data_IF_619940390842
#
_entry.id   IF_619940390842
#
_cell.length_a   1.000
_cell.length_b   1.000
_cell.length_c   1.000
_cell.angle_alpha   90.00
_cell.angle_beta   90.00
_cell.angle_gamma   90.00
#
_symmetry.space_group_name_H-M   'P 1'
#
loop_
_entity.id
_entity.type
_entity.pdbx_description
1 polymer ?
#
# COMPACT_ATOMS: atom_id res chain seq x y z
N UNK A 1 13.30 27.52 -21.13
CA UNK A 1 14.23 27.19 -21.41
C UNK A 1 13.52 26.01 -22.10
N UNK A 2 13.61 26.23 -23.56
CA UNK A 2 13.10 24.94 -24.95
C UNK A 2 13.87 23.60 -24.41
N UNK A 3 13.50 23.11 -23.71
CA UNK A 3 13.78 21.55 -23.76
C UNK A 3 13.54 21.10 -25.04
N UNK A 4 14.54 20.77 -25.62
CA UNK A 4 13.57 19.72 -27.37
C UNK A 4 13.09 18.41 -26.60
N UNK A 5 11.75 18.20 -27.05
CA UNK A 5 11.20 16.86 -26.94
C UNK A 5 11.96 15.69 -27.11
N UNK A 6 12.50 15.24 -26.74
CA UNK A 6 12.53 13.86 -27.17
C UNK A 6 11.96 13.03 -28.01
N UNK A 7 12.85 12.84 -29.60
CA UNK A 7 11.98 12.29 -30.64
C UNK A 7 11.55 11.43 -30.39
N UNK A 8 9.23 11.45 -30.26
CA UNK A 8 9.05 10.55 -30.21
C UNK A 8 9.24 9.08 -30.75
N UNK A 9 9.54 7.96 -30.20
CA UNK A 9 9.71 6.63 -30.94
C UNK A 9 8.49 6.10 -31.51
N UNK A 10 8.75 5.48 -32.78
CA UNK A 10 7.60 5.04 -33.54
C UNK A 10 6.54 3.85 -32.63
N UNK A 11 5.30 4.46 -32.38
CA UNK A 11 3.90 3.97 -32.03
C UNK A 11 4.26 2.70 -32.44
N UNK A 12 4.19 1.57 -31.34
CA UNK A 12 4.14 0.13 -31.66
C UNK A 12 2.78 -0.21 -31.78
N UNK A 13 2.19 0.25 -30.67
CA UNK A 13 0.57 -0.33 -30.27
C UNK A 13 -0.28 0.05 -31.13
N UNK A 14 -0.22 1.28 -32.07
CA UNK A 14 -1.24 1.99 -32.87
C UNK A 14 -2.24 2.86 -31.99
N UNK A 15 -1.18 3.29 -31.00
CA UNK A 15 -1.90 4.33 -30.28
C UNK A 15 -0.90 4.90 -29.43
N UNK A 16 -1.38 6.45 -29.41
CA UNK A 16 -0.49 7.36 -28.74
C UNK A 16 -1.51 7.89 -27.32
N UNK A 17 -0.83 8.58 -26.75
CA UNK A 17 -1.53 9.52 -24.94
C UNK A 17 -1.53 10.98 -26.10
N UNK A 18 -3.14 11.10 -25.93
CA UNK A 18 -3.58 12.20 -26.21
C UNK A 18 -3.65 13.40 -25.86
N UNK A 19 -4.42 12.99 -23.75
CA UNK A 19 -4.78 14.15 -23.28
C UNK A 19 -3.58 13.21 -22.31
N UNK A 20 -3.61 14.10 -20.79
CA UNK A 20 -3.33 13.42 -19.48
C UNK A 20 -4.15 14.73 -18.53
N UNK A 21 -5.55 14.14 -18.06
CA UNK A 21 -6.30 14.89 -16.99
C UNK A 21 -6.04 14.46 -15.53
N UNK A 22 -5.68 15.14 -14.76
CA UNK A 22 -5.44 15.23 -13.07
C UNK A 22 -6.44 16.27 -12.59
N UNK A 23 -7.12 15.57 -11.58
CA UNK A 23 -8.26 16.12 -10.69
C UNK A 23 -7.94 15.76 -9.45
N UNK A 24 -7.95 16.56 -8.36
CA UNK A 24 -8.08 16.43 -6.93
C UNK A 24 -9.32 16.61 -6.43
N UNK A 25 -10.00 16.01 -5.85
CA UNK A 25 -11.21 15.54 -4.54
C UNK A 25 -10.66 15.63 -3.21
N UNK A 26 -11.66 16.04 -2.41
CA UNK A 26 -12.00 16.27 -1.23
C UNK A 26 -12.98 15.60 -0.89
N UNK A 27 -13.23 14.20 0.35
CA UNK A 27 -14.39 13.96 0.73
C UNK A 27 -14.42 14.19 1.93
N UNK A 28 -15.75 14.65 2.67
CA UNK A 28 -15.93 15.14 3.83
C UNK A 28 -16.50 13.63 4.63
N UNK A 29 -15.49 13.69 5.82
CA UNK A 29 -15.79 12.39 6.66
C UNK A 29 -16.84 12.63 7.59
N UNK A 30 -17.81 12.35 8.32
CA UNK A 30 -19.11 12.27 8.91
C UNK A 30 -19.66 11.41 9.14
N UNK A 31 -19.55 10.62 10.52
CA UNK A 31 -18.30 11.31 11.56
C UNK A 31 -16.96 11.11 11.21
N UNK A 32 -16.05 12.08 11.77
CA UNK A 32 -14.62 12.07 11.70
C UNK A 32 -13.90 10.73 11.66
N UNK A 33 -13.20 10.29 10.73
CA UNK A 33 -12.03 9.11 11.69
C UNK A 33 -11.33 9.47 12.38
N UNK A 34 -11.37 8.78 13.60
CA UNK A 34 -10.01 8.56 14.30
C UNK A 34 -8.75 7.23 14.39
N UNK A 35 -8.02 7.91 13.23
CA UNK A 35 -7.37 6.66 12.39
C UNK A 35 -6.32 6.84 13.84
N UNK A 36 -5.68 5.09 14.09
CA UNK A 36 -4.88 5.23 15.08
C UNK A 36 -3.76 5.67 14.88
N UNK A 37 -3.23 5.78 14.04
CA UNK A 37 -2.09 6.37 13.56
C UNK A 37 -1.86 7.95 13.64
N UNK A 38 -3.01 8.62 13.91
CA UNK A 38 -3.27 9.76 13.56
C UNK A 38 -3.53 10.75 14.76
N UNK A 39 -2.60 11.46 15.56
CA UNK A 39 -3.47 12.04 16.67
C UNK A 39 -4.53 13.59 17.00
N UNK A 40 -5.16 13.19 15.61
CA UNK A 40 -5.91 14.37 14.99
C UNK A 40 -7.43 13.00 14.58
N UNK A 41 -8.51 13.80 14.81
CA UNK A 41 -9.85 13.23 13.33
C UNK A 41 -9.48 13.82 12.29
N UNK A 42 -9.46 12.57 11.53
CA UNK A 42 -9.42 12.93 10.17
C UNK A 42 -11.19 13.46 9.57
N UNK A 43 -11.29 14.62 9.33
CA UNK A 43 -12.32 15.30 8.71
C UNK A 43 -12.64 15.28 7.00
N UNK A 44 -12.00 14.95 6.59
CA UNK A 44 -11.22 14.57 4.92
C UNK A 44 -10.77 13.38 4.81
N UNK A 45 -11.41 13.17 3.23
CA UNK A 45 -10.15 12.42 2.76
C UNK A 45 -9.67 13.01 1.37
N UNK A 46 -8.45 13.10 1.16
CA UNK A 46 -8.38 13.59 -0.26
C UNK A 46 -7.58 12.30 -1.07
N UNK A 47 -8.37 12.63 -2.33
CA UNK A 47 -7.93 11.92 -3.25
C UNK A 47 -7.27 12.20 -4.68
N UNK A 48 -6.86 11.94 -6.02
CA UNK A 48 -6.67 12.05 -6.92
C UNK A 48 -6.79 11.22 -8.03
N UNK A 49 -7.40 11.55 -8.55
CA UNK A 49 -8.26 10.71 -10.02
C UNK A 49 -7.21 11.35 -11.31
N UNK A 50 -6.42 10.55 -12.01
CA UNK A 50 -6.05 9.98 -12.86
C UNK A 50 -6.29 9.89 -14.15
N UNK A 51 -6.36 10.35 -15.44
CA UNK A 51 -6.88 9.76 -16.60
C UNK A 51 -6.20 10.10 -17.84
N UNK A 52 -5.82 9.18 -18.63
CA UNK A 52 -5.05 9.12 -19.49
C UNK A 52 -5.52 8.80 -21.06
N UNK A 53 -5.92 9.64 -21.81
CA UNK A 53 -6.49 9.56 -22.78
C UNK A 53 -5.41 9.10 -24.00
N UNK A 54 -6.11 8.08 -24.90
CA UNK A 54 -5.03 7.72 -26.29
C UNK A 54 -6.05 8.32 -27.42
N UNK A 55 -5.55 9.10 -28.54
CA UNK A 55 -6.09 9.07 -29.81
C UNK A 55 -6.92 8.22 -30.63
N UNK A 56 -7.19 7.15 -29.43
CA UNK A 56 -8.43 6.35 -30.38
C UNK A 56 -9.34 6.14 -29.47
N UNK A 57 -9.67 7.45 -28.12
CA UNK A 57 -10.44 7.22 -27.34
C UNK A 57 -10.74 6.11 -26.41
N UNK A 58 -9.65 5.34 -26.03
CA UNK A 58 -9.23 4.45 -24.65
C UNK A 58 -8.89 5.66 -23.74
N UNK A 59 -9.33 5.16 -22.53
CA UNK A 59 -8.89 5.85 -21.39
C UNK A 59 -8.66 4.77 -20.38
N UNK A 60 -7.39 5.31 -20.26
CA UNK A 60 -6.53 4.92 -18.54
C UNK A 60 -7.22 5.41 -16.75
N UNK A 61 -7.38 5.04 -16.31
CA UNK A 61 -8.27 5.30 -14.83
C UNK A 61 -7.27 4.99 -13.57
N UNK A 62 -6.56 5.76 -12.86
CA UNK A 62 -5.90 5.50 -11.57
C UNK A 62 -6.15 6.42 -10.47
N UNK A 63 -6.12 6.18 -9.08
CA UNK A 63 -6.28 6.84 -7.87
C UNK A 63 -4.91 6.57 -7.78
N UNK A 64 -4.71 7.76 -6.36
CA UNK A 64 -4.33 7.62 -5.18
C UNK A 64 -3.95 8.69 -3.98
N UNK A 65 -3.16 8.60 -3.25
CA UNK A 65 -3.08 10.24 -1.99
C UNK A 65 -2.83 11.34 -3.75
N UNK A 66 -2.79 12.10 -2.49
CA UNK A 66 -2.62 13.64 -3.04
C UNK A 66 -1.38 13.71 -4.46
N UNK A 67 -1.45 14.25 -5.52
CA UNK A 67 -0.50 13.95 -6.09
C UNK A 67 -0.14 15.50 -6.76
N UNK A 68 1.03 15.92 -6.67
CA UNK A 68 1.59 17.48 -6.68
C UNK A 68 2.56 17.30 -7.53
N UNK A 69 3.10 18.16 -8.06
CA UNK A 69 4.22 18.81 -8.77
C UNK A 69 4.60 18.04 -10.24
N UNK A 70 3.76 17.65 -10.77
CA UNK A 70 3.36 17.07 -12.02
C UNK A 70 2.93 18.36 -13.63
N UNK A 71 2.52 19.74 -12.59
CA UNK A 71 2.05 20.12 -13.76
C UNK A 71 3.04 20.83 -14.91
N UNK A 72 3.53 20.90 -15.90
CA UNK A 72 4.29 20.73 -16.80
C UNK A 72 5.02 20.06 -17.52
N UNK A 73 4.68 18.70 -16.57
CA UNK A 73 5.13 17.57 -17.58
C UNK A 73 4.82 16.66 -18.34
N UNK A 74 3.30 17.12 -18.85
CA UNK A 74 2.36 16.71 -19.57
C UNK A 74 2.78 16.21 -21.16
N UNK A 75 3.74 17.62 -21.76
CA UNK A 75 4.37 17.19 -22.70
C UNK A 75 5.49 16.27 -22.87
N UNK A 76 5.89 15.36 -21.79
CA UNK A 76 7.08 14.10 -21.57
C UNK A 76 6.42 12.97 -22.13
N UNK A 77 5.03 13.07 -21.85
CA UNK A 77 3.93 11.89 -22.52
C UNK A 77 3.29 11.80 -23.72
N UNK A 78 2.67 13.30 -24.00
CA UNK A 78 1.91 13.55 -25.07
C UNK A 78 2.55 13.16 -26.57
N UNK A 79 1.84 12.09 -27.07
CA UNK A 79 2.26 12.13 -28.49
C UNK A 79 2.77 10.52 -28.60
N UNK A 80 3.37 9.89 -26.96
CA UNK A 80 4.13 9.03 -26.89
C UNK A 80 3.41 7.37 -26.62
N UNK A 81 3.89 6.62 -27.38
CA UNK A 81 3.26 5.10 -26.95
C UNK A 81 2.60 4.99 -25.57
N UNK A 82 1.54 4.60 -25.48
CA UNK A 82 1.17 4.42 -24.17
C UNK A 82 1.75 2.54 -23.41
N UNK A 83 2.23 1.91 -24.45
CA UNK A 83 2.75 0.74 -23.96
C UNK A 83 4.27 0.87 -23.91
N UNK A 84 5.25 1.89 -24.08
CA UNK A 84 6.19 2.24 -23.52
C UNK A 84 6.11 2.49 -22.41
N UNK A 85 5.45 1.50 -20.88
CA UNK A 85 5.73 1.75 -19.92
C UNK A 85 7.30 1.71 -18.99
N UNK A 86 8.82 1.36 -19.47
CA UNK A 86 9.59 1.30 -18.91
C UNK A 86 10.10 3.00 -19.16
N UNK A 87 9.80 3.52 -20.23
CA UNK A 87 10.32 5.01 -20.85
C UNK A 87 9.44 6.00 -19.44
N UNK A 88 8.07 5.56 -19.92
CA UNK A 88 7.40 6.16 -18.74
C UNK A 88 7.39 6.13 -16.85
N UNK A 89 8.24 5.26 -16.77
CA UNK A 89 8.09 4.68 -15.72
C UNK A 89 9.51 5.48 -15.50
N UNK A 90 10.91 5.53 -16.43
CA UNK A 90 11.99 6.29 -15.79
C UNK A 90 11.80 8.25 -15.99
N UNK A 91 10.97 8.35 -16.47
CA UNK A 91 10.60 9.83 -16.68
C UNK A 91 10.01 10.23 -15.41
N UNK A 92 9.07 9.27 -14.75
CA UNK A 92 8.27 9.44 -13.54
C UNK A 92 8.98 9.56 -12.24
N UNK A 93 10.18 8.79 -12.24
CA UNK A 93 10.82 8.49 -11.49
C UNK A 93 11.88 9.55 -11.29
N UNK A 94 12.20 9.91 -12.48
CA UNK A 94 12.60 11.74 -12.12
C UNK A 94 12.00 12.96 -11.54
N UNK A 95 10.53 12.77 -12.21
CA UNK A 95 9.39 13.67 -11.65
C UNK A 95 9.40 13.53 -10.04
N UNK A 96 9.42 12.20 -9.33
CA UNK A 96 9.34 12.12 -8.59
C UNK A 96 10.69 12.21 -7.30
N UNK A 97 11.71 12.38 -7.71
CA UNK A 97 12.67 12.73 -7.51
C UNK A 97 12.79 14.15 -7.15
N UNK A 98 12.70 15.30 -8.10
CA UNK A 98 12.53 16.37 -7.96
C UNK A 98 11.25 16.99 -7.11
N UNK A 99 10.25 16.69 -7.52
CA UNK A 99 8.95 17.22 -7.47
C UNK A 99 7.93 16.61 -6.61
N UNK A 100 7.57 15.18 -6.61
CA UNK A 100 6.70 14.74 -5.51
C UNK A 100 6.44 12.86 -6.08
N UNK A 101 5.13 12.57 -5.61
CA UNK A 101 4.41 11.45 -5.93
C UNK A 101 3.70 11.08 -7.20
N UNK A 102 4.04 11.12 -8.15
CA UNK A 102 3.46 10.82 -9.41
C UNK A 102 2.86 9.59 -9.95
N UNK A 103 3.15 8.46 -8.76
CA UNK A 103 2.89 7.24 -9.51
C UNK A 103 1.37 6.86 -9.44
N UNK A 104 0.66 7.28 -9.49
CA UNK A 104 -0.97 7.06 -9.84
C UNK A 104 -1.23 7.54 -11.37
N UNK A 105 0.30 7.80 -12.26
CA UNK A 105 -0.09 8.35 -13.56
C UNK A 105 0.69 6.74 -14.06
N UNK A 106 1.41 5.94 -13.69
CA UNK A 106 1.81 4.76 -13.48
C UNK A 106 0.86 3.76 -13.55
N UNK A 107 -0.12 4.06 -12.27
CA UNK A 107 -1.01 2.96 -12.63
C UNK A 107 -2.43 3.27 -13.67
N UNK A 108 -2.62 4.85 -13.70
CA UNK A 108 -3.38 4.95 -15.37
C UNK A 108 -3.12 4.45 -16.30
N UNK A 109 -1.39 4.48 -16.44
CA UNK A 109 -0.96 3.57 -18.04
C UNK A 109 -0.97 2.19 -17.99
N UNK A 110 -0.79 1.25 -16.78
CA UNK A 110 -1.17 -0.10 -16.76
C UNK A 110 -2.80 -0.34 -16.89
N UNK A 111 -3.51 0.58 -16.49
CA UNK A 111 -5.27 0.08 -16.49
C UNK A 111 -5.25 0.12 -18.07
N UNK A 112 -4.60 1.58 -18.80
CA UNK A 112 -4.66 1.64 -20.34
C UNK A 112 -3.91 0.85 -21.17
N UNK A 113 -2.82 -0.05 -20.43
CA UNK A 113 -2.47 -1.61 -21.57
C UNK A 113 -3.15 -2.54 -21.21
N UNK A 114 -3.90 -3.04 -20.00
CA UNK A 114 -4.35 -3.38 -20.45
C UNK A 114 -6.03 -3.72 -20.95
N UNK A 115 -6.51 -2.48 -21.61
CA UNK A 115 -7.52 -2.04 -22.16
C UNK A 115 -6.94 -1.82 -23.59
N UNK A 116 -5.85 -1.78 -23.85
CA UNK A 116 -5.13 -1.63 -25.02
C UNK A 116 -4.97 -3.21 -25.97
N UNK A 117 -4.74 -4.46 -24.96
CA UNK A 117 -4.45 -5.87 -25.09
C UNK A 117 -5.71 -6.57 -24.27
N UNK A 118 -7.01 -6.45 -24.49
CA UNK A 118 -7.56 -6.74 -24.12
C UNK A 118 -7.20 -7.53 -22.84
N UNK A 119 -6.61 -6.99 -21.86
CA UNK A 119 -6.05 -8.72 -21.16
C UNK A 119 -6.02 -7.30 -19.96
N UNK A 120 -6.32 -8.14 -18.68
CA UNK A 120 -6.73 -8.12 -17.11
C UNK A 120 -5.19 -7.62 -16.60
N UNK A 121 -4.29 -6.50 -15.73
CA UNK A 121 -3.11 -6.45 -15.52
C UNK A 121 -2.67 -7.54 -14.89
N UNK A 122 -3.10 -8.18 -13.96
CA UNK A 122 -2.54 -8.99 -13.58
C UNK A 122 -1.74 -10.44 -14.23
N UNK A 123 -2.89 -10.67 -15.49
CA UNK A 123 -2.30 -11.79 -16.22
C UNK A 123 -0.78 -10.75 -17.08
N UNK A 124 -1.25 -9.66 -17.51
CA UNK A 124 -0.03 -8.93 -18.25
C UNK A 124 1.74 -8.99 -17.48
N UNK A 125 1.01 -9.05 -15.89
CA UNK A 125 2.26 -9.32 -15.13
C UNK A 125 2.56 -10.59 -15.21
N UNK A 126 1.71 -11.71 -15.39
CA UNK A 126 2.23 -13.06 -15.12
C UNK A 126 1.33 -13.83 -14.54
N UNK A 127 0.55 -13.63 -13.75
CA UNK A 127 -0.42 -13.96 -13.01
C UNK A 127 -1.10 -15.19 -13.13
N UNK A 128 -1.45 -15.75 -12.66
CA UNK A 128 -2.75 -16.94 -13.47
C UNK A 128 -3.62 -17.36 -12.37
N UNK A 129 -3.95 -16.42 -11.96
CA UNK A 129 -5.56 -16.36 -10.66
C UNK A 129 -5.82 -15.02 -10.30
N UNK A 130 -7.17 -14.36 -10.45
CA UNK A 130 -8.42 -13.49 -10.03
C UNK A 130 -8.31 -13.27 -8.88
N UNK A 131 -7.49 -14.43 -7.71
CA UNK A 131 -8.29 -14.50 -6.27
C UNK A 131 -7.09 -14.31 -5.42
N UNK A 132 -7.09 -13.70 -4.37
CA UNK A 132 -6.06 -13.39 -3.23
C UNK A 132 -7.33 -13.28 -2.12
N UNK A 133 -6.32 -14.18 -1.35
CA UNK A 133 -6.39 -13.64 0.30
C UNK A 133 -6.50 -12.33 0.80
N UNK A 134 -7.91 -12.07 1.21
CA UNK A 134 -7.49 -10.68 2.08
C UNK A 134 -7.64 -10.62 3.33
N UNK A 135 -6.77 -9.73 3.97
CA UNK A 135 -7.15 -9.59 5.24
C UNK A 135 -7.70 -8.23 6.01
N UNK A 136 -8.37 -8.28 6.40
CA UNK A 136 -9.15 -6.89 7.39
C UNK A 136 -8.02 -6.57 7.89
N UNK A 137 -8.27 -4.85 7.49
CA UNK A 137 -6.85 -4.28 8.09
C UNK A 137 -7.96 -2.46 8.67
N UNK A 138 -7.41 -3.27 10.04
CA UNK A 138 -8.60 -2.42 10.98
C UNK A 138 -7.37 -0.81 11.29
N UNK A 139 -8.16 0.32 11.28
CA UNK A 139 -7.63 1.36 11.09
C UNK A 139 -8.02 2.06 12.67
N UNK A 140 -8.62 1.52 13.70
CA UNK A 140 -9.35 1.99 15.09
C UNK A 140 -8.94 1.55 16.18
N UNK A 141 -8.39 1.69 17.06
CA UNK A 141 -8.41 1.37 18.48
C UNK A 141 -9.78 1.30 19.32
N UNK A 142 -10.27 0.00 19.73
CA UNK A 142 -10.93 -0.52 20.66
C UNK A 142 -10.72 -1.12 21.66
N UNK A 143 -11.55 -0.68 22.96
CA UNK A 143 -11.47 -1.55 24.20
C UNK A 143 -11.34 -3.00 23.94
N UNK A 144 -10.99 -4.04 24.84
CA UNK A 144 -10.34 -4.87 24.46
C UNK A 144 -11.41 -5.93 23.95
N UNK A 145 -13.07 -5.91 25.03
CA UNK A 145 -13.62 -6.34 24.21
C UNK A 145 -14.60 -5.91 23.47
N UNK A 146 -14.56 -4.99 22.87
CA UNK A 146 -15.31 -4.61 21.81
C UNK A 146 -14.00 -4.79 20.18
N UNK A 147 -13.12 -5.07 20.76
CA UNK A 147 -11.86 -5.47 20.03
C UNK A 147 -12.24 -6.54 19.37
N UNK A 148 -12.17 -7.47 20.20
CA UNK A 148 -12.81 -9.09 20.35
C UNK A 148 -13.89 -9.42 19.42
N UNK A 149 -15.00 -8.61 19.75
CA UNK A 149 -16.29 -8.87 19.24
C UNK A 149 -16.29 -8.43 17.88
N UNK A 150 -15.63 -6.86 17.22
CA UNK A 150 -15.07 -6.58 15.62
C UNK A 150 -14.64 -7.74 15.32
N UNK A 151 -13.18 -8.48 15.87
CA UNK A 151 -12.51 -9.88 15.21
C UNK A 151 -13.79 -11.43 14.69
N UNK A 152 -14.51 -11.08 16.18
CA UNK A 152 -15.64 -12.13 15.54
C UNK A 152 -16.48 -11.63 14.53
N UNK A 153 -16.85 -10.31 14.49
CA UNK A 153 -17.16 -10.28 13.12
C UNK A 153 -16.53 -10.15 11.85
N UNK A 154 -15.97 -9.90 11.64
CA UNK A 154 -14.33 -9.86 10.51
C UNK A 154 -14.39 -11.75 10.01
N UNK A 155 -14.37 -12.63 11.15
CA UNK A 155 -14.48 -13.96 11.09
C UNK A 155 -15.66 -14.37 10.50
N UNK A 156 -17.15 -13.81 10.59
CA UNK A 156 -18.14 -14.38 9.69
C UNK A 156 -18.35 -13.98 8.52
N UNK A 157 -18.10 -12.70 8.31
CA UNK A 157 -18.06 -12.12 7.22
C UNK A 157 -17.11 -12.89 6.00
N UNK A 158 -16.24 -13.66 6.64
CA UNK A 158 -15.23 -14.73 5.70
C UNK A 158 -14.25 -14.20 5.53
N UNK A 159 -13.26 -13.26 6.35
CA UNK A 159 -11.84 -12.86 6.37
C UNK A 159 -11.25 -13.96 7.10
N UNK A 160 -10.13 -14.20 6.18
CA UNK A 160 -9.18 -15.47 6.82
C UNK A 160 -8.27 -14.51 7.60
N UNK A 161 -8.01 -13.96 7.62
CA UNK A 161 -6.96 -12.65 8.31
C UNK A 161 -7.13 -11.34 8.63
N UNK A 162 -6.81 -10.94 9.97
CA UNK A 162 -7.07 -9.67 10.24
C UNK A 162 -5.95 -8.72 10.80
N UNK A 163 -5.25 -7.97 10.58
CA UNK A 163 -4.54 -6.72 11.14
C UNK A 163 -5.02 -5.84 12.16
N UNK A 164 -4.43 -5.67 12.97
CA UNK A 164 -5.12 -4.84 14.07
C UNK A 164 -3.46 -4.00 14.80
N UNK A 165 -4.30 -2.62 15.27
CA UNK A 165 -3.57 -1.73 15.46
C UNK A 165 -2.42 -1.43 16.89
N UNK A 166 -1.43 -1.42 16.81
CA UNK A 166 -0.69 -1.20 18.17
C UNK A 166 -0.01 0.19 18.43
N UNK A 167 -0.66 1.12 18.92
CA UNK A 167 -0.82 2.34 19.07
C UNK A 167 -1.63 3.16 20.39
N UNK A 168 -1.75 2.08 21.34
CA UNK A 168 -1.89 2.83 23.16
C UNK A 168 -1.17 3.20 23.66
N UNK A 169 -0.59 4.37 24.11
CA UNK A 169 0.39 4.78 24.97
C UNK A 169 1.08 3.81 25.67
N UNK A 170 0.31 2.85 26.04
CA UNK A 170 1.21 1.50 26.66
C UNK A 170 0.74 0.27 25.66
N UNK A 171 2.19 -0.13 25.40
CA UNK A 171 1.84 -1.21 24.56
C UNK A 171 0.96 -2.17 25.38
N UNK A 172 1.35 -2.45 26.82
CA UNK A 172 0.47 -3.48 27.87
C UNK A 172 -0.75 -3.47 26.84
N UNK A 173 -1.58 -2.52 26.82
CA UNK A 173 -2.77 -2.19 26.65
C UNK A 173 -3.01 -2.50 25.47
N UNK A 174 -2.00 -2.69 24.07
CA UNK A 174 -2.67 -3.00 23.36
C UNK A 174 -2.50 -4.78 23.03
N UNK A 175 -1.33 -5.50 23.76
CA UNK A 175 -1.36 -6.90 23.90
C UNK A 175 -2.74 -7.50 25.19
N UNK A 176 -2.96 -6.57 25.53
CA UNK A 176 -4.59 -7.03 26.09
C UNK A 176 -5.71 -6.91 25.16
N UNK A 177 -5.52 -5.97 24.41
CA UNK A 177 -6.95 -6.08 23.62
C UNK A 177 -6.10 -7.38 22.39
N UNK A 178 -5.43 -7.33 22.02
CA UNK A 178 -5.10 -8.79 21.37
C UNK A 178 -5.30 -9.90 21.82
N UNK A 179 -5.01 -10.05 22.98
CA UNK A 179 -5.45 -11.65 23.98
C UNK A 179 -6.78 -11.53 23.79
N UNK A 180 -7.66 -10.69 24.11
CA UNK A 180 -9.32 -10.66 23.77
C UNK A 180 -9.54 -11.11 22.62
N UNK A 181 -9.02 -10.81 21.42
CA UNK A 181 -9.27 -11.18 20.41
C UNK A 181 -8.69 -12.44 20.30
N UNK A 182 -7.87 -13.27 20.45
CA UNK A 182 -6.95 -14.07 20.47
C UNK A 182 -8.26 -15.22 21.24
N UNK A 183 -8.36 -15.01 22.27
CA UNK A 183 -9.66 -15.55 23.03
C UNK A 183 -10.89 -15.85 22.31
N UNK A 184 -11.10 -14.41 21.49
CA UNK A 184 -12.40 -14.64 20.93
C UNK A 184 -12.88 -15.71 19.33
N UNK A 185 -11.52 -15.33 18.81
CA UNK A 185 -11.72 -16.31 17.38
C UNK A 185 -10.61 -17.48 17.73
N UNK A 186 -9.90 -17.74 18.46
CA UNK A 186 -8.63 -19.24 18.38
C UNK A 186 -8.03 -18.75 17.23
N UNK A 187 -7.82 -19.89 16.72
CA UNK A 187 -6.93 -20.15 15.62
C UNK A 187 -7.38 -19.78 14.60
N UNK A 188 -8.63 -19.80 14.06
CA UNK A 188 -9.90 -19.53 12.95
C UNK A 188 -9.33 -18.62 12.45
N UNK A 189 -8.99 -17.20 12.94
CA UNK A 189 -8.26 -16.37 11.98
C UNK A 189 -6.64 -15.82 12.52
N UNK A 190 -5.88 -15.68 10.97
CA UNK A 190 -4.69 -15.02 11.47
C UNK A 190 -4.54 -14.09 11.76
N UNK A 191 -3.92 -13.21 12.41
CA UNK A 191 -3.55 -12.25 13.22
C UNK A 191 -2.36 -11.92 13.19
N UNK A 192 -2.32 -10.33 12.84
CA UNK A 192 -1.59 -9.56 12.14
C UNK A 192 -1.71 -8.44 13.00
N UNK A 193 -0.04 -7.64 13.50
CA UNK A 193 -0.01 -6.74 14.12
C UNK A 193 0.28 -5.28 13.20
N UNK A 194 0.25 -4.16 13.37
CA UNK A 194 0.88 -2.84 12.87
C UNK A 194 1.35 -2.28 14.22
N UNK A 195 2.25 -1.57 14.65
CA UNK A 195 2.72 -1.15 15.82
C UNK A 195 2.93 0.41 15.18
N UNK A 196 2.81 0.81 14.06
CA UNK A 196 2.62 2.11 13.24
C UNK A 196 4.23 2.75 14.47
N UNK A 197 5.31 2.49 14.27
CA UNK A 197 6.73 2.78 14.41
C UNK A 197 7.37 3.82 13.51
N UNK A 198 7.00 2.96 12.79
CA UNK A 198 7.93 3.38 11.09
C UNK A 198 8.06 5.11 10.80
N UNK A 199 6.77 5.39 11.18
CA UNK A 199 6.64 7.72 10.80
C UNK A 199 5.53 7.67 11.66
N UNK A 200 5.62 9.14 11.89
CA UNK A 200 4.82 9.94 12.29
C UNK A 200 4.32 10.88 11.64
N UNK A 201 2.91 11.05 11.96
CA UNK A 201 2.25 12.92 11.13
C UNK A 201 2.96 13.48 11.86
N UNK A 202 3.12 15.05 10.62
CA UNK A 202 3.82 16.50 10.96
C UNK A 202 3.48 16.98 12.31
N UNK A 203 2.91 16.36 12.70
CA UNK A 203 2.27 17.20 14.11
C UNK A 203 2.28 16.71 15.19
N UNK A 204 2.84 15.27 15.26
CA UNK A 204 3.11 14.12 16.09
C UNK A 204 4.42 13.88 16.34
N UNK A 205 5.02 14.21 17.81
CA UNK A 205 6.90 14.85 18.19
C UNK A 205 6.85 13.68 18.92
N UNK A 206 5.76 12.30 19.38
CA UNK A 206 6.34 11.48 20.41
C UNK A 206 7.30 10.66 19.65
N UNK A 207 8.46 9.69 20.56
CA UNK A 207 9.94 8.92 20.45
C UNK A 207 8.85 8.21 19.85
N UNK A 208 9.51 6.97 18.73
CA UNK A 208 8.96 5.46 18.48
C UNK A 208 9.72 4.99 19.77
N UNK A 209 9.46 3.45 19.44
CA UNK A 209 9.65 2.76 20.24
C UNK A 209 11.26 2.25 20.04
N UNK A 210 11.91 2.17 21.32
CA UNK A 210 13.17 1.51 21.19
C UNK A 210 13.75 -0.17 20.84
N UNK A 211 14.44 -0.39 20.37
CA UNK A 211 14.78 -2.34 20.15
C UNK A 211 13.83 -2.89 21.29
N UNK A 212 14.53 -2.06 22.35
CA UNK A 212 13.85 -2.95 24.05
C UNK A 212 12.52 -3.36 23.53
N UNK A 213 11.70 -2.17 23.26
CA UNK A 213 10.11 -2.13 23.54
C UNK A 213 9.96 -3.13 22.52
N UNK A 214 10.29 -3.00 21.19
CA UNK A 214 10.45 -3.76 20.05
C UNK A 214 10.18 -5.30 20.10
N UNK A 215 11.11 -5.71 20.84
CA UNK A 215 11.53 -6.66 21.51
C UNK A 215 10.76 -7.37 22.46
N UNK A 216 10.15 -6.36 23.23
CA UNK A 216 9.29 -6.77 24.44
C UNK A 216 7.92 -7.36 23.76
N UNK A 217 7.24 -6.73 22.56
CA UNK A 217 6.61 -6.73 22.85
C UNK A 217 6.10 -7.99 21.28
N UNK A 218 7.33 -8.23 20.47
CA UNK A 218 7.35 -9.54 19.28
C UNK A 218 7.69 -10.65 20.28
N UNK A 219 7.57 -10.95 21.35
CA UNK A 219 7.86 -11.89 22.62
C UNK A 219 6.74 -12.19 22.95
N UNK A 220 5.47 -11.21 23.37
CA UNK A 220 4.11 -11.12 23.46
C UNK A 220 3.28 -11.56 21.98
N UNK A 221 3.83 -10.94 21.02
CA UNK A 221 3.24 -11.52 19.42
C UNK A 221 3.16 -12.70 19.28
N UNK A 222 5.12 -13.64 19.38
CA UNK A 222 5.24 -15.34 19.79
C UNK A 222 4.12 -15.62 20.13
N UNK A 223 3.84 -15.67 21.85
CA UNK A 223 2.97 -15.88 22.31
C UNK A 223 1.71 -15.99 22.03
N UNK A 224 1.17 -15.02 21.53
CA UNK A 224 -0.40 -15.10 20.65
C UNK A 224 -0.23 -15.43 19.51
N UNK A 225 1.40 -16.51 18.51
CA UNK A 225 1.12 -16.63 17.55
C UNK A 225 0.49 -15.49 16.23
N UNK A 226 1.36 -14.31 16.26
CA UNK A 226 0.77 -13.57 15.48
C UNK A 226 1.60 -13.93 14.40
N UNK A 227 1.34 -13.64 12.96
CA UNK A 227 1.59 -14.14 11.88
C UNK A 227 2.78 -12.93 11.28
N UNK A 228 2.93 -11.49 11.50
CA UNK A 228 3.90 -10.63 11.60
C UNK A 228 3.56 -9.41 12.78
N UNK A 229 4.88 -8.56 12.59
CA UNK A 229 4.83 -7.07 13.18
C UNK A 229 5.29 -6.00 12.31
N UNK A 230 3.95 -5.47 12.02
CA UNK A 230 4.20 -4.55 11.31
C UNK A 230 5.09 -2.99 11.48
N UNK A 231 6.21 -2.30 11.17
CA UNK A 231 6.83 -1.51 11.22
C UNK A 231 7.03 -1.08 12.88
N UNK A 232 7.84 -2.26 13.44
CA UNK A 232 8.23 -2.21 15.02
C UNK A 232 9.22 -1.42 15.07
N UNK A 233 9.44 -0.48 14.30
CA UNK A 233 10.98 0.45 14.84
C UNK A 233 10.70 1.39 13.36
N UNK A 234 11.34 2.82 13.58
CA UNK A 234 11.28 3.68 13.06
C UNK A 234 12.00 3.24 11.55
N UNK A 235 11.74 3.87 10.25
CA UNK A 235 11.89 3.31 9.06
C UNK A 235 13.07 3.00 8.43
N UNK A 236 13.96 4.10 9.24
CA UNK A 236 15.16 4.60 8.78
C UNK A 236 16.51 3.66 9.73
N UNK A 237 15.72 2.76 10.67
CA UNK A 237 16.38 1.80 11.29
C UNK A 237 16.78 0.44 11.14
N UNK A 238 17.61 0.48 9.95
CA UNK A 238 17.82 -0.89 9.37
C UNK A 238 18.95 -1.95 10.24
N UNK A 239 19.35 -1.30 10.96
CA UNK A 239 20.34 -2.46 12.16
C UNK A 239 19.23 -2.66 13.16
N UNK A 240 18.50 -2.06 13.78
CA UNK A 240 17.06 -2.75 14.60
C UNK A 240 16.81 -3.37 14.20
N UNK A 241 16.04 -2.96 12.42
CA UNK A 241 15.09 -4.19 12.18
C UNK A 241 15.67 -5.17 11.97
N UNK A 242 16.84 -5.55 11.47
CA UNK A 242 17.72 -6.76 11.31
C UNK A 242 17.94 -7.48 12.41
N UNK A 243 18.02 -6.77 13.58
CA UNK A 243 18.16 -7.29 14.79
C UNK A 243 17.47 -8.06 15.30
N UNK A 244 16.18 -7.48 15.22
CA UNK A 244 14.81 -7.87 15.90
C UNK A 244 14.36 -8.89 14.96
N UNK A 245 14.64 -9.25 13.66
CA UNK A 245 13.69 -10.19 12.71
C UNK A 245 15.12 -11.25 13.09
N UNK A 246 16.50 -11.44 13.37
CA UNK A 246 17.02 -12.17 14.17
C UNK A 246 16.82 -12.96 14.97
N UNK A 247 16.30 -12.35 16.11
CA UNK A 247 15.81 -12.07 17.67
C UNK A 247 14.46 -12.60 17.70
N UNK A 248 13.56 -13.28 16.82
CA UNK A 248 12.07 -13.04 17.12
C UNK A 248 11.69 -14.28 16.15
N UNK A 249 10.99 -15.27 16.64
CA UNK A 249 10.19 -16.03 15.02
C UNK A 249 8.83 -15.26 14.52
N UNK A 250 8.41 -14.29 14.84
CA UNK A 250 7.41 -13.04 14.08
C UNK A 250 7.92 -12.49 13.43
N UNK A 251 6.97 -12.80 12.17
CA UNK A 251 7.61 -11.71 10.85
C UNK A 251 7.75 -10.69 11.06
N UNK A 252 8.76 -9.94 10.49
CA UNK A 252 9.06 -8.21 10.70
C UNK A 252 8.65 -7.79 9.56
N UNK A 253 8.10 -7.17 9.09
CA UNK A 253 7.09 -6.56 8.02
C UNK A 253 6.73 -4.71 8.04
N UNK A 254 7.55 -4.71 6.76
CA UNK A 254 7.74 -3.20 6.67
C UNK A 254 7.88 -2.55 5.37
N UNK A 255 7.81 -0.94 4.80
CA UNK A 255 7.70 -0.50 3.71
C UNK A 255 6.76 0.38 3.12
N UNK A 256 5.74 0.70 3.44
CA UNK A 256 4.46 1.37 3.60
C UNK A 256 4.82 2.76 3.21
N UNK A 257 5.25 3.46 3.84
CA UNK A 257 5.74 5.22 3.24
C UNK A 257 6.85 5.40 2.68
N UNK A 258 7.83 4.43 2.48
CA UNK A 258 9.10 4.36 1.50
C UNK A 258 8.54 5.61 0.20
N UNK A 259 9.65 6.25 0.26
CA UNK A 259 9.47 6.97 -0.97
C UNK A 259 10.38 6.30 -1.96
N UNK A 260 11.67 5.86 -2.47
CA UNK A 260 12.18 5.69 -3.13
C UNK A 260 12.28 3.86 -3.68
N UNK A 261 12.55 3.74 -4.78
CA UNK A 261 12.67 2.06 -4.96
C UNK A 261 13.69 1.40 -4.49
N UNK A 262 15.07 2.43 -3.80
CA UNK A 262 16.54 1.97 -3.61
C UNK A 262 16.16 1.74 -2.08
N UNK A 263 15.46 2.20 -1.44
CA UNK A 263 15.06 2.28 0.13
C UNK A 263 14.46 0.85 0.31
N UNK A 264 13.34 0.52 -0.95
CA UNK A 264 12.88 -0.98 -0.42
C UNK A 264 13.88 -2.05 -0.80
N UNK A 265 14.67 -1.38 -2.00
CA UNK A 265 15.93 -2.60 -2.14
C UNK A 265 16.77 -3.05 -1.21
N UNK A 266 16.75 -2.03 -0.20
CA UNK A 266 18.06 -2.13 1.08
C UNK A 266 17.13 -2.28 2.11
N UNK A 267 16.10 -2.34 2.23
CA UNK A 267 15.27 -3.46 3.31
C UNK A 267 15.41 -4.48 2.76
N UNK A 268 15.44 -5.05 1.55
CA UNK A 268 15.71 -6.30 1.49
C UNK A 268 16.59 -6.78 1.58
N UNK A 269 17.77 -6.33 0.42
CA UNK A 269 19.10 -6.82 0.74
C UNK A 269 19.84 -6.72 1.73
N UNK A 270 19.87 -5.92 2.84
CA UNK A 270 19.99 -5.62 4.24
C UNK A 270 19.04 -6.90 5.58
N UNK A 271 18.50 -7.58 4.80
CA UNK A 271 17.95 -8.30 5.77
C UNK A 271 16.97 -7.76 6.98
N UNK A 272 16.43 -6.62 6.35
CA UNK A 272 15.89 -5.96 7.77
C UNK A 272 14.36 -6.38 7.81
N UNK A 273 13.98 -7.24 6.90
CA UNK A 273 12.30 -7.68 6.80
C UNK A 273 12.01 -9.34 6.16
N UNK A 274 10.99 -9.86 6.82
CA UNK A 274 10.49 -11.26 6.33
C UNK A 274 9.36 -10.69 5.20
N UNK A 275 8.53 -9.52 5.67
CA UNK A 275 7.40 -9.14 4.78
C UNK A 275 7.79 -8.02 4.17
N UNK A 276 7.81 -7.27 2.71
CA UNK A 276 8.03 -6.28 2.05
C UNK A 276 6.71 -5.79 2.04
N UNK A 277 6.39 -4.29 2.05
CA UNK A 277 4.87 -4.06 2.11
C UNK A 277 5.18 -2.38 1.29
N UNK A 278 5.40 -2.42 0.39
CA UNK A 278 5.24 -1.03 -0.55
C UNK A 278 3.89 -0.60 -1.10
N UNK A 279 3.28 0.73 -1.71
CA UNK A 279 1.90 0.87 -1.78
C UNK A 279 1.96 1.02 -3.53
N UNK A 280 1.73 0.45 -4.21
CA UNK A 280 2.02 1.00 -5.93
C UNK A 280 1.38 2.77 -6.22
N UNK A 281 0.54 2.87 -5.40
CA UNK A 281 0.16 4.16 -5.36
C UNK A 281 0.96 5.26 -4.65
N UNK A 282 2.01 4.63 -3.92
CA UNK A 282 2.85 6.08 -2.95
C UNK A 282 4.50 6.27 -3.67
N UNK A 283 5.08 4.94 -4.30
CA UNK A 283 6.22 4.15 -4.75
C UNK A 283 6.22 3.27 -5.84
N UNK A 284 6.71 3.84 -6.50
CA UNK A 284 7.06 2.82 -8.12
C UNK A 284 6.07 2.55 -8.80
N UNK A 285 5.26 2.87 -8.71
CA UNK A 285 4.02 2.17 -9.27
C UNK A 285 4.09 0.52 -9.70
N UNK A 286 3.01 -0.02 -10.29
CA UNK A 286 3.30 -1.36 -10.15
C UNK A 286 4.74 -1.79 -11.18
N UNK A 287 5.02 -0.71 -12.30
CA UNK A 287 6.30 -0.90 -13.33
C UNK A 287 7.61 -0.90 -12.27
N UNK A 288 7.73 -0.46 -10.78
CA UNK A 288 8.40 -0.31 -10.08
C UNK A 288 8.64 -1.41 -9.06
N UNK A 289 7.27 -1.41 -8.50
CA UNK A 289 7.13 -2.72 -7.54
C UNK A 289 6.77 -3.82 -8.43
N UNK A 290 6.97 -4.31 -9.57
CA UNK A 290 7.53 -6.10 -10.04
C UNK A 290 8.59 -6.07 -9.73
N UNK A 291 9.92 -5.27 -9.76
CA UNK A 291 11.15 -5.60 -9.87
C UNK A 291 11.36 -5.75 -8.14
N UNK A 292 11.06 -4.72 -7.00
CA UNK A 292 11.08 -5.08 -5.75
C UNK A 292 10.21 -6.77 -5.25
N UNK A 293 9.14 -6.82 -5.90
CA UNK A 293 8.81 -8.37 -5.90
C UNK A 293 9.52 -9.35 -5.92
N UNK A 294 10.47 -8.90 -7.23
CA UNK A 294 10.92 -10.53 -7.88
C UNK A 294 12.64 -9.99 -7.14
N UNK A 295 12.81 -9.09 -6.41
CA UNK A 295 14.28 -9.15 -5.62
C UNK A 295 13.47 -9.74 -4.27
N UNK A 296 12.41 -9.66 -3.97
CA UNK A 296 11.96 -10.23 -2.46
C UNK A 296 11.48 -11.73 -2.58
N UNK A 297 11.33 -12.08 -4.00
CA UNK A 297 11.36 -13.79 -3.76
C UNK A 297 12.67 -13.90 -4.07
N UNK A 298 13.43 -13.61 -4.88
CA UNK A 298 14.74 -14.04 -4.71
C UNK A 298 15.50 -14.17 -3.13
N UNK A 299 15.14 -13.38 -2.53
CA UNK A 299 15.45 -13.32 -1.15
C UNK A 299 14.54 -14.24 -0.11
N UNK A 300 13.41 -14.92 -1.29
CA UNK A 300 12.60 -15.64 0.18
C UNK A 300 11.81 -14.95 0.68
N UNK A 301 11.55 -13.94 0.52
CA UNK A 301 10.95 -12.43 1.24
C UNK A 301 9.00 -13.10 0.74
N UNK A 302 8.65 -12.58 1.83
CA UNK A 302 6.39 -12.06 1.36
C UNK A 302 6.66 -10.84 0.78
N UNK A 303 6.07 -10.49 -0.07
CA UNK A 303 5.37 -9.16 -0.82
C UNK A 303 4.20 -8.98 -0.52
N UNK A 304 3.22 -8.52 0.26
CA UNK A 304 2.58 -8.07 0.81
C UNK A 304 1.90 -6.03 0.49
N UNK A 305 1.79 -5.72 -0.55
CA UNK A 305 1.15 -4.23 -0.74
C UNK A 305 0.21 -3.94 0.83
N UNK A 306 1.35 -2.37 0.85
CA UNK A 306 0.41 -1.60 1.26
C UNK A 306 -0.93 -1.01 0.89
N UNK A 307 -2.49 -0.76 1.38
CA UNK A 307 -2.76 -0.74 0.59
C UNK A 307 -4.41 0.78 1.21
N UNK A 308 -3.70 1.16 2.42
CA UNK A 308 -4.61 2.57 2.79
C UNK A 308 -4.81 3.54 2.11
N UNK A 309 -5.29 3.24 0.77
CA UNK A 309 -5.89 4.81 0.19
C UNK A 309 -7.52 4.08 -0.19
N UNK A 310 -7.87 4.75 -1.25
CA UNK A 310 -9.39 4.35 -1.99
C UNK A 310 -9.68 3.09 -2.72
N UNK A 311 -10.56 2.99 -2.92
CA UNK A 311 -10.93 1.55 -3.91
C UNK A 311 -10.34 1.70 -4.73
N UNK A 312 -10.27 2.43 -5.79
CA UNK A 312 -9.19 2.22 -6.96
C UNK A 312 -7.27 1.94 -6.61
N UNK A 313 -7.05 2.58 -5.44
CA UNK A 313 -6.13 2.34 -5.37
C UNK A 313 -6.18 0.86 -4.56
N UNK A 314 -6.51 0.33 -4.17
CA UNK A 314 -6.50 -0.80 -3.83
C UNK A 314 -6.74 -2.19 -5.20
N UNK A 315 -7.56 -1.65 -5.79
CA UNK A 315 -7.74 -2.28 -7.23
C UNK A 315 -6.27 -2.52 -7.54
N UNK A 316 -5.53 -1.35 -7.87
CA UNK A 316 -4.21 -1.58 -8.57
C UNK A 316 -3.19 -2.12 -7.68
N UNK A 317 -3.04 -2.25 -6.47
CA UNK A 317 -2.45 -3.29 -5.70
C UNK A 317 -2.87 -4.77 -5.80
N UNK A 318 -4.30 -5.08 -5.99
CA UNK A 318 -4.94 -6.36 -6.28
C UNK A 318 -4.42 -6.82 -7.34
N UNK A 319 -4.38 -6.04 -8.80
CA UNK A 319 -3.61 -6.49 -9.99
C UNK A 319 -2.21 -6.97 -9.75
N UNK A 320 -1.36 -5.76 -9.02
CA UNK A 320 -0.47 -5.84 -8.82
C UNK A 320 0.19 -7.65 -7.61
N UNK A 321 -0.97 -7.48 -6.68
CA UNK A 321 -0.67 -8.99 -6.01
C UNK A 321 -1.03 -10.43 -6.71
N UNK A 322 -1.91 -9.98 -7.73
CA UNK A 322 -2.38 -11.27 -8.23
C UNK A 322 -1.74 -11.69 -9.23
N UNK A 323 -0.67 -10.64 -9.76
CA UNK A 323 0.40 -10.95 -10.63
C UNK A 323 1.93 -11.55 -10.73
N UNK A 324 1.52 -11.73 -9.21
CA UNK A 324 2.70 -12.07 -8.16
C UNK A 324 3.01 -13.83 -7.78
N UNK A 325 4.03 -14.64 -7.37
CA UNK A 325 4.22 -15.45 -6.94
C UNK A 325 4.37 -15.78 -5.35
N UNK A 326 4.93 -14.71 -4.75
CA UNK A 326 5.22 -14.63 -3.18
C UNK A 326 4.37 -13.47 -2.59
N UNK A 327 3.20 -12.75 -3.13
CA UNK A 327 2.05 -12.21 -2.96
C UNK A 327 0.58 -12.80 -2.08
N UNK A 328 1.16 -13.59 -1.01
CA UNK A 328 -0.44 -14.81 -0.50
C UNK A 328 -1.10 -13.84 -0.06
N UNK A 329 -0.79 -12.52 0.07
CA UNK A 329 -2.36 -11.66 0.88
C UNK A 329 -2.39 -10.41 0.43
N UNK A 330 -3.84 -10.01 0.43
CA UNK A 330 -3.98 -8.23 0.16
C UNK A 330 -4.22 -7.90 1.14
N UNK A 331 -3.81 -6.55 1.03
CA UNK A 331 -4.71 -5.81 2.52
C UNK A 331 -6.07 -5.28 2.30
N UNK A 332 -6.89 -5.45 2.94
CA UNK A 332 -7.93 -4.73 2.55
C UNK A 332 -8.41 -3.90 3.47
N UNK A 333 -8.65 -2.59 3.17
CA UNK A 333 -9.18 -1.12 4.54
C UNK A 333 -10.28 -1.56 4.92
N UNK A 334 -10.63 -2.28 5.74
CA UNK A 334 -12.30 -2.28 6.06
C UNK A 334 -12.90 -2.21 8.07
N UNK A 335 -12.77 -1.40 8.10
CA UNK A 335 -13.03 -1.58 9.92
C UNK A 335 -14.53 -0.41 9.51
N UNK A 336 -15.55 -1.40 9.74
CA UNK A 336 -16.76 -0.77 9.87
C UNK A 336 -17.30 -0.41 11.55
N UNK A 337 -18.43 0.53 11.84
CA UNK A 337 -18.70 1.74 11.31
C UNK A 337 -17.72 2.68 10.59
N UNK A 338 -16.41 2.93 11.08
CA UNK A 338 -15.74 3.98 11.03
C UNK A 338 -15.00 4.31 10.02
N UNK A 339 -15.02 2.84 8.88
CA UNK A 339 -14.04 2.53 7.52
C UNK A 339 -14.93 1.81 6.72
N UNK A 340 -15.84 1.87 6.58
CA UNK A 340 -16.72 1.18 5.46
C UNK A 340 -16.61 1.17 3.63
N UNK A 341 -16.74 0.03 3.23
CA UNK A 341 -16.82 0.07 1.68
C UNK A 341 -16.90 1.58 1.24
N UNK A 342 -18.75 1.78 1.65
CA UNK A 342 -19.05 3.16 0.80
C UNK A 342 -17.61 4.47 0.91
N UNK A 343 -17.51 4.40 2.19
CA UNK A 343 -16.20 5.58 2.84
C UNK A 343 -15.02 5.22 1.58
N UNK A 344 -14.58 3.79 1.36
CA UNK A 344 -13.15 3.78 0.84
C UNK A 344 -13.39 3.84 -0.62
N UNK A 345 -14.82 3.16 -1.46
CA UNK A 345 -14.91 3.00 -2.34
C UNK A 345 -15.71 4.11 -3.35
N UNK A 346 -15.88 5.45 -2.26
CA UNK A 346 -16.83 6.39 -2.82
C UNK A 346 -16.76 7.08 -4.44
N UNK A 347 -15.47 6.70 -5.14
CA UNK A 347 -14.94 6.55 -6.62
C UNK A 347 -15.00 5.74 -7.01
N UNK A 348 -16.05 4.88 -6.99
CA UNK A 348 -16.11 3.23 -7.84
C UNK A 348 -17.32 2.91 -8.24
N UNK A 349 -17.88 2.62 -9.11
CA UNK A 349 -19.70 2.88 -9.44
C UNK A 349 -20.28 1.66 -8.76
N UNK A 350 -19.35 0.75 -8.33
CA UNK A 350 -19.74 -0.83 -8.00
C UNK A 350 -18.71 -0.73 -6.87
N UNK A 351 -18.61 -1.20 -5.42
CA UNK A 351 -17.82 -1.62 -4.53
C UNK A 351 -16.57 -2.60 -4.41
#
# INVERSE_FOLDING_TARGET
VNALPAKPLPATSGHKIASIAISHHRLPLAPPFNASWDTKPRTHFDATIVRVSTDTGLVGVASGDRMLGFEGHEQLFVGQDPLALERHYRILANIDFHYGRCWPLDLALWDLAGKILNTPCWKLIGGRSNRIRAYASSGTLRDPQAQGDAAARYLAQGFPALKLRFHRGDWHDDVRALESVRARVGSKLELMVDCNQGWRMSWDTETPWTFKDALAVARELERLKVYWMEEPLHRADHAGMRMLREATDVRIAAGEMTRQIHELRDLVTAGCVDVVQPDAALVGGITGLRRVAILAEEHHLVFTPHTWTNGIGVTANAHLSAGLSNAPFLEFPFDPPEWSLERRDFMMAEP
#
